data_IF_145286996337
#
_entry.id   IF_145286996337
#
_cell.length_a   1.000
_cell.length_b   1.000
_cell.length_c   1.000
_cell.angle_alpha   90.00
_cell.angle_beta   90.00
_cell.angle_gamma   90.00
#
_symmetry.space_group_name_H-M   'P 1'
#
loop_
_entity.id
_entity.type
_entity.pdbx_description
1 polymer ?
#
# COMPACT_ATOMS: atom_id res chain seq x y z
N UNK A 1 15.68 8.26 2.78
CA UNK A 1 14.74 7.51 4.13
C UNK A 1 14.20 6.36 3.53
N UNK A 2 14.18 5.72 2.28
CA UNK A 2 14.11 4.22 1.76
C UNK A 2 15.08 3.36 2.55
N UNK A 3 16.33 4.27 2.40
CA UNK A 3 17.46 2.86 3.18
C UNK A 3 17.22 2.52 4.55
N UNK A 4 17.23 3.53 5.25
CA UNK A 4 17.05 3.10 6.70
C UNK A 4 16.00 2.22 7.23
N UNK A 5 14.56 2.29 6.59
CA UNK A 5 13.50 1.08 6.94
C UNK A 5 13.30 0.36 6.35
N UNK A 6 14.43 0.05 5.39
CA UNK A 6 15.11 -1.16 4.93
C UNK A 6 15.66 -1.89 5.41
N UNK A 7 16.74 -1.30 6.44
CA UNK A 7 17.72 -1.73 7.19
C UNK A 7 17.04 -2.34 8.30
N UNK A 8 16.25 -1.47 9.16
CA UNK A 8 15.63 -1.96 10.24
C UNK A 8 14.49 -3.03 10.19
N UNK A 9 14.04 -2.94 9.16
CA UNK A 9 12.88 -4.15 9.01
C UNK A 9 13.63 -5.42 8.58
N UNK A 10 14.78 -5.32 7.61
CA UNK A 10 15.78 -6.32 7.76
C UNK A 10 15.92 -7.64 8.83
N UNK A 11 16.58 -6.48 9.67
CA UNK A 11 17.08 -6.54 10.94
C UNK A 11 16.34 -7.11 11.91
N UNK A 12 15.11 -7.09 11.84
CA UNK A 12 14.06 -7.33 12.50
C UNK A 12 13.80 -8.44 11.98
N UNK A 13 13.52 -9.03 10.94
CA UNK A 13 13.05 -10.19 10.32
C UNK A 13 14.58 -11.15 10.62
N UNK A 14 15.48 -11.02 10.48
CA UNK A 14 16.92 -11.70 11.06
C UNK A 14 16.71 -12.23 12.24
N UNK A 15 16.59 -11.36 13.20
CA UNK A 15 16.53 -11.35 14.72
C UNK A 15 15.20 -12.42 15.35
N UNK A 16 14.11 -12.46 14.01
CA UNK A 16 13.15 -13.69 14.48
C UNK A 16 13.67 -14.72 13.88
N UNK A 17 13.68 -14.66 13.03
CA UNK A 17 14.74 -16.00 12.03
C UNK A 17 15.42 -17.20 13.44
N UNK A 18 16.86 -15.88 13.62
CA UNK A 18 17.66 -15.89 15.01
C UNK A 18 16.66 -16.98 16.02
N UNK A 19 15.81 -16.61 16.21
CA UNK A 19 14.95 -16.54 17.88
C UNK A 19 14.15 -17.71 17.63
N UNK A 20 13.83 -17.82 16.17
CA UNK A 20 12.78 -19.29 15.73
C UNK A 20 14.11 -20.54 16.33
N UNK A 21 15.14 -20.40 15.29
CA UNK A 21 16.04 -21.28 15.29
C UNK A 21 16.54 -21.96 16.87
N UNK A 22 16.67 -20.79 17.78
CA UNK A 22 17.11 -21.27 19.33
C UNK A 22 16.04 -21.73 19.68
N UNK A 23 14.96 -21.92 19.85
CA UNK A 23 13.72 -22.22 20.21
C UNK A 23 13.38 -23.58 20.15
N UNK A 24 13.56 -23.78 18.57
CA UNK A 24 13.77 -25.40 18.24
C UNK A 24 14.79 -26.39 18.26
N UNK A 25 15.93 -25.21 18.45
CA UNK A 25 17.24 -25.90 18.91
C UNK A 25 17.16 -26.52 20.56
N UNK A 26 16.85 -25.67 21.48
CA UNK A 26 16.57 -25.90 22.69
C UNK A 26 15.39 -26.57 23.01
N UNK A 27 14.55 -26.97 22.39
CA UNK A 27 13.35 -27.80 22.58
C UNK A 27 13.86 -29.37 21.86
N UNK A 28 14.45 -29.49 21.28
CA UNK A 28 15.24 -30.62 20.64
C UNK A 28 16.24 -31.12 21.34
N UNK A 29 17.12 -30.58 22.12
CA UNK A 29 17.74 -30.36 23.45
C UNK A 29 17.45 -31.03 24.24
N UNK A 30 16.26 -30.06 24.92
CA UNK A 30 15.36 -30.71 26.26
C UNK A 30 14.67 -32.00 26.05
N UNK A 31 14.03 -32.60 24.57
CA UNK A 31 13.61 -33.49 24.16
C UNK A 31 14.57 -34.65 24.04
N UNK A 32 15.61 -34.53 23.31
CA UNK A 32 16.80 -35.38 23.95
C UNK A 32 17.47 -35.74 25.02
N UNK A 33 16.89 -34.64 26.08
CA UNK A 33 17.48 -34.82 27.18
C UNK A 33 16.79 -35.83 28.08
N UNK A 34 15.52 -35.45 27.88
CA UNK A 34 14.27 -36.11 28.68
C UNK A 34 14.72 -37.78 28.12
N UNK A 35 14.29 -37.94 26.42
CA UNK A 35 14.58 -39.15 26.17
C UNK A 35 15.51 -40.11 27.03
N UNK A 36 16.72 -39.71 27.02
CA UNK A 36 18.19 -40.38 27.27
C UNK A 36 17.86 -40.71 28.79
N UNK A 37 16.81 -39.56 29.52
CA UNK A 37 16.84 -39.68 30.74
C UNK A 37 15.57 -40.57 31.58
N UNK A 38 14.85 -40.51 30.76
CA UNK A 38 13.11 -41.65 31.07
C UNK A 38 14.00 -42.82 30.53
N UNK A 39 14.72 -43.18 29.68
CA UNK A 39 15.01 -44.44 28.92
C UNK A 39 13.44 -45.03 28.11
N UNK A 40 12.61 -43.61 27.82
CA UNK A 40 11.48 -43.56 26.99
C UNK A 40 11.49 -44.68 26.12
N UNK A 41 12.44 -45.48 25.13
CA UNK A 41 12.49 -46.18 24.09
C UNK A 41 12.66 -47.18 24.42
N UNK A 42 13.51 -47.60 25.60
CA UNK A 42 13.19 -49.02 25.90
C UNK A 42 11.79 -49.35 26.54
N UNK A 43 11.42 -48.70 27.48
CA UNK A 43 9.64 -48.33 28.02
C UNK A 43 8.62 -48.64 27.17
N UNK A 44 8.79 -47.98 25.49
CA UNK A 44 8.30 -47.86 24.02
C UNK A 44 8.49 -49.45 23.73
N UNK A 45 9.27 -49.70 23.50
CA UNK A 45 10.01 -51.11 23.35
C UNK A 45 9.25 -52.34 24.12
N UNK A 46 8.78 -52.11 25.35
CA UNK A 46 8.89 -52.91 26.33
C UNK A 46 7.21 -53.06 26.04
N UNK A 47 6.73 -51.96 26.14
CA UNK A 47 5.32 -51.85 25.74
C UNK A 47 4.86 -52.60 24.45
N UNK A 48 5.31 -51.67 23.55
CA UNK A 48 5.18 -52.71 22.41
C UNK A 48 5.09 -54.07 22.52
N UNK A 49 6.18 -54.85 22.85
CA UNK A 49 6.37 -55.88 23.01
C UNK A 49 4.93 -56.76 23.84
N UNK A 50 4.85 -56.20 25.06
CA UNK A 50 3.43 -56.32 26.13
C UNK A 50 2.49 -56.15 25.08
N UNK A 51 2.03 -55.51 24.07
CA UNK A 51 0.95 -55.73 23.50
C UNK A 51 1.23 -56.00 22.21
N UNK A 52 1.47 -56.98 21.63
CA UNK A 52 1.47 -57.46 20.40
C UNK A 52 0.50 -57.62 19.29
N UNK A 53 -0.07 -58.14 20.33
CA UNK A 53 -1.96 -58.61 19.92
C UNK A 53 -2.54 -56.99 19.38
N UNK A 54 -2.39 -56.04 20.00
CA UNK A 54 -2.47 -54.76 19.51
C UNK A 54 -2.00 -54.46 18.70
N UNK A 55 -2.74 -53.71 17.05
CA UNK A 55 -1.59 -53.39 15.84
C UNK A 55 -1.35 -51.65 16.45
N UNK A 56 -0.66 -51.54 17.23
CA UNK A 56 -0.09 -49.97 17.24
C UNK A 56 1.07 -49.64 16.42
N UNK A 57 2.00 -50.34 15.98
CA UNK A 57 2.72 -50.04 14.96
C UNK A 57 1.92 -49.89 13.82
N UNK A 58 0.63 -50.41 13.21
CA UNK A 58 0.72 -49.85 11.91
C UNK A 58 -0.35 -48.27 12.52
N UNK A 59 -1.30 -48.23 13.50
CA UNK A 59 -1.14 -47.20 13.68
C UNK A 59 -0.26 -45.62 13.80
N UNK A 60 0.29 -46.28 14.66
CA UNK A 60 1.72 -45.32 14.72
C UNK A 60 2.89 -44.67 12.98
N UNK A 61 2.51 -45.40 12.12
CA UNK A 61 3.01 -45.15 10.59
C UNK A 61 2.24 -44.38 10.17
N UNK A 62 0.80 -45.03 10.47
CA UNK A 62 -0.53 -44.10 9.29
C UNK A 62 -0.56 -42.24 10.54
N UNK A 63 -0.08 -42.49 11.31
CA UNK A 63 0.13 -41.29 12.07
C UNK A 63 1.38 -40.51 11.83
N UNK A 64 2.12 -41.21 11.42
CA UNK A 64 3.19 -40.48 11.10
C UNK A 64 3.04 -39.79 9.66
N UNK A 65 2.60 -40.68 8.48
CA UNK A 65 2.24 -40.31 7.37
C UNK A 65 1.23 -39.49 7.18
N UNK A 66 0.21 -39.44 8.88
CA UNK A 66 -0.50 -38.14 7.88
C UNK A 66 -0.27 -36.99 8.66
N UNK A 67 1.03 -36.99 9.73
CA UNK A 67 1.36 -35.45 9.55
C UNK A 67 2.38 -34.99 8.77
N UNK A 68 2.95 -35.48 8.44
CA UNK A 68 3.97 -35.90 6.73
C UNK A 68 2.71 -35.18 5.78
N UNK A 69 1.88 -35.79 5.52
CA UNK A 69 0.60 -35.34 4.70
C UNK A 69 0.43 -34.06 4.60
N UNK A 70 0.10 -33.55 6.02
CA UNK A 70 -0.91 -32.52 6.58
C UNK A 70 0.60 -31.25 6.21
N UNK A 71 1.47 -31.49 6.87
CA UNK A 71 2.46 -30.52 6.73
C UNK A 71 3.00 -30.14 5.50
N UNK A 72 2.97 -31.25 4.52
CA UNK A 72 3.03 -30.65 3.14
C UNK A 72 1.87 -30.27 2.17
N UNK A 73 0.90 -30.56 2.76
CA UNK A 73 -0.92 -30.01 2.35
C UNK A 73 -0.67 -28.41 2.59
N UNK A 74 -0.24 -28.05 4.09
CA UNK A 74 -0.14 -26.94 4.43
C UNK A 74 0.84 -26.10 3.93
N UNK A 75 1.86 -26.42 3.45
CA UNK A 75 3.27 -25.77 2.72
C UNK A 75 2.60 -25.54 1.54
N UNK A 76 2.15 -26.23 0.56
CA UNK A 76 1.44 -26.01 -0.53
C UNK A 76 0.46 -24.98 -0.87
N UNK A 77 -0.29 -25.06 0.64
CA UNK A 77 -1.62 -23.64 0.55
C UNK A 77 -0.95 -22.60 0.66
N UNK A 78 -0.11 -22.73 1.69
CA UNK A 78 0.72 -21.63 1.86
C UNK A 78 1.28 -20.28 0.25
N UNK A 79 2.08 -21.39 -0.53
CA UNK A 79 2.46 -20.91 -1.77
C UNK A 79 1.52 -20.31 -2.47
N UNK A 80 0.29 -21.20 -2.48
CA UNK A 80 -0.70 -20.40 -3.95
C UNK A 80 -1.45 -19.29 -3.55
N UNK A 81 -1.33 -19.01 -1.69
CA UNK A 81 -2.15 -17.83 -1.54
C UNK A 81 -0.91 -16.43 -1.66
N UNK A 82 0.30 -16.36 -1.59
CA UNK A 82 1.67 -15.41 -1.39
C UNK A 82 0.98 -15.44 -3.41
N UNK A 83 1.23 -16.05 -4.38
CA UNK A 83 1.17 -15.48 -5.45
C UNK A 83 -0.19 -15.05 -6.03
N UNK A 84 -1.03 -15.30 -5.11
CA UNK A 84 -2.43 -14.53 -5.37
C UNK A 84 -2.46 -13.15 -5.06
N UNK A 85 -1.56 -12.98 -3.56
CA UNK A 85 -1.08 -11.23 -3.76
C UNK A 85 -0.23 -10.39 -4.12
N UNK A 86 0.65 -11.42 -4.77
CA UNK A 86 1.21 -10.50 -5.74
C UNK A 86 0.77 -10.32 -6.62
N UNK A 87 -0.15 -10.92 -7.67
CA UNK A 87 -0.89 -11.16 -8.66
C UNK A 87 -1.73 -9.69 -8.53
N UNK A 88 -2.41 -9.76 -7.19
CA UNK A 88 -3.81 -8.52 -7.05
C UNK A 88 -2.56 -6.62 -6.34
N UNK A 89 -1.42 -7.61 -5.83
CA UNK A 89 -0.32 -6.21 -6.01
C UNK A 89 0.00 -5.79 -7.20
N UNK A 90 0.20 -6.40 -8.41
CA UNK A 90 0.42 -6.00 -9.46
C UNK A 90 -0.30 -5.34 -10.42
N UNK A 91 -1.66 -6.33 -10.38
CA UNK A 91 -2.73 -5.42 -10.81
C UNK A 91 -3.53 -4.35 -10.38
N UNK A 92 -3.06 -4.25 -9.22
CA UNK A 92 -3.64 -2.74 -8.65
C UNK A 92 -2.42 -1.35 -8.92
N UNK A 93 -1.09 -1.70 -9.08
CA UNK A 93 -0.32 -1.13 -9.46
C UNK A 93 -0.68 -0.99 -10.88
N UNK A 94 -0.44 -1.44 -11.93
CA UNK A 94 -1.17 -1.77 -13.28
C UNK A 94 -2.22 -0.73 -13.41
N UNK A 95 -3.29 -0.85 -12.79
CA UNK A 95 -4.60 0.47 -12.90
C UNK A 95 -4.26 1.95 -12.04
N UNK A 96 -3.36 1.89 -11.11
CA UNK A 96 -2.97 2.86 -10.63
C UNK A 96 -2.29 3.71 -11.43
N UNK A 97 -0.93 2.79 -12.87
CA UNK A 97 -0.66 3.51 -13.32
C UNK A 97 -1.22 4.19 -14.69
N UNK A 98 -2.25 2.97 -15.13
CA UNK A 98 -3.03 3.38 -16.00
C UNK A 98 -4.16 4.47 -15.70
N UNK A 99 -4.41 5.04 -14.76
CA UNK A 99 -5.15 6.08 -14.31
C UNK A 99 -4.59 7.30 -14.27
N UNK A 100 -2.68 7.31 -13.95
CA UNK A 100 -1.94 8.23 -13.46
C UNK A 100 -1.17 8.72 -14.87
N UNK A 101 -1.55 7.77 -16.24
CA UNK A 101 -1.50 8.17 -17.80
C UNK A 101 -2.65 9.15 -18.39
N UNK A 102 -3.96 8.79 -18.09
CA UNK A 102 -5.44 9.38 -18.16
C UNK A 102 -4.55 10.75 -17.79
N UNK A 103 -5.11 10.34 -16.24
CA UNK A 103 -4.28 12.13 -15.49
C UNK A 103 -3.67 13.22 -16.13
N UNK A 104 -2.63 12.24 -16.45
CA UNK A 104 -2.00 13.32 -17.39
C UNK A 104 -2.22 13.30 -18.82
N UNK A 105 -3.24 13.09 -19.48
CA UNK A 105 -3.39 13.17 -21.23
C UNK A 105 -5.13 13.77 -20.90
N UNK A 106 -5.59 13.78 -19.76
CA UNK A 106 -6.69 14.62 -19.84
C UNK A 106 -6.70 15.94 -18.81
N UNK A 107 -5.23 16.26 -18.32
CA UNK A 107 -4.64 17.34 -18.20
C UNK A 107 -4.05 18.42 -19.28
N UNK A 108 -4.19 18.48 -20.68
CA UNK A 108 -4.31 19.39 -21.99
C UNK A 108 -5.49 19.48 -22.25
N UNK A 109 -5.96 20.90 -21.67
CA UNK A 109 -6.68 21.65 -22.80
C UNK A 109 -6.81 22.24 -23.78
N UNK A 110 -7.47 21.95 -24.22
CA UNK A 110 -7.13 22.36 -25.86
C UNK A 110 -7.68 23.51 -25.89
N UNK A 111 -6.88 24.71 -26.10
CA UNK A 111 -7.11 26.65 -25.97
C UNK A 111 -6.90 27.09 -27.13
N UNK A 112 -7.64 27.71 -28.19
CA UNK A 112 -7.34 28.95 -29.43
C UNK A 112 -6.42 29.58 -28.75
N UNK A 113 -5.39 29.70 -29.48
CA UNK A 113 -4.25 30.89 -29.42
C UNK A 113 -4.85 32.27 -29.37
N UNK A 114 -5.57 32.09 -30.26
CA UNK A 114 -5.98 33.76 -30.80
C UNK A 114 -7.25 34.06 -29.85
N UNK A 115 -8.16 33.35 -29.31
CA UNK A 115 -9.68 33.84 -28.56
C UNK A 115 -9.86 33.35 -27.19
N UNK A 116 -8.62 32.39 -27.04
CA UNK A 116 -8.59 31.65 -25.52
C UNK A 116 -10.13 30.72 -25.46
N UNK A 117 -11.06 30.70 -26.18
CA UNK A 117 -11.99 29.28 -26.20
C UNK A 117 -11.16 28.26 -25.74
N UNK A 118 -11.75 27.49 -24.98
CA UNK A 118 -11.70 26.11 -24.94
C UNK A 118 -12.53 25.07 -25.62
N UNK A 119 -11.85 23.93 -26.48
CA UNK A 119 -12.62 23.09 -27.30
C UNK A 119 -12.84 21.67 -26.43
N UNK A 120 -14.56 21.67 -26.63
CA UNK A 120 -15.21 20.35 -25.51
C UNK A 120 -14.53 18.56 -26.19
N UNK A 121 -14.76 17.79 -25.92
CA UNK A 121 -14.66 16.74 -26.75
C UNK A 121 -15.53 16.18 -27.92
N UNK A 122 -16.74 17.24 -28.01
CA UNK A 122 -17.77 17.25 -28.91
C UNK A 122 -17.20 18.00 -30.30
N UNK A 123 -16.09 18.77 -29.67
CA UNK A 123 -15.44 19.62 -31.20
C UNK A 123 -16.18 21.00 -30.66
N UNK A 124 -16.89 21.36 -30.15
CA UNK A 124 -17.23 22.52 -29.67
C UNK A 124 -16.26 23.63 -29.07
N UNK A 125 -16.64 25.50 -29.03
CA UNK A 125 -15.67 25.97 -28.63
C UNK A 125 -16.64 26.63 -27.32
N UNK A 126 -16.41 26.57 -26.41
CA UNK A 126 -16.55 27.21 -25.72
C UNK A 126 -15.47 28.37 -24.52
N UNK A 127 -16.58 29.36 -24.03
CA UNK A 127 -15.52 30.30 -23.14
C UNK A 127 -14.91 29.64 -21.93
N UNK A 128 -13.53 29.60 -21.54
CA UNK A 128 -12.85 29.26 -20.35
C UNK A 128 -13.87 29.32 -19.29
N UNK A 129 -14.75 30.47 -18.75
CA UNK A 129 -15.24 30.35 -17.53
C UNK A 129 -16.70 29.58 -17.22
N UNK A 130 -17.12 29.31 -19.00
CA UNK A 130 -18.17 28.09 -18.71
C UNK A 130 -17.69 27.01 -18.68
N UNK A 131 -16.43 26.77 -19.37
CA UNK A 131 -15.99 25.59 -19.75
C UNK A 131 -15.48 25.18 -18.06
N UNK A 132 -14.93 25.81 -17.58
CA UNK A 132 -14.34 24.99 -16.08
C UNK A 132 -15.24 25.47 -15.17
N UNK A 133 -16.62 25.91 -14.92
CA UNK A 133 -17.48 26.13 -14.24
C UNK A 133 -18.38 24.66 -14.57
N UNK A 134 -18.76 24.19 -15.39
CA UNK A 134 -19.59 23.04 -15.85
C UNK A 134 -18.41 21.99 -15.87
N UNK A 135 -17.05 21.83 -15.88
CA UNK A 135 -16.27 20.93 -15.76
C UNK A 135 -15.11 20.57 -14.29
N UNK A 136 -15.64 21.20 -13.56
CA UNK A 136 -15.21 21.39 -12.21
C UNK A 136 -15.94 21.52 -11.18
N UNK A 137 -15.32 22.12 -9.68
CA UNK A 137 -16.29 22.46 -8.48
C UNK A 137 -15.64 24.13 -8.38
N UNK A 138 -15.04 24.45 -9.25
CA UNK A 138 -14.83 26.08 -9.69
C UNK A 138 -15.76 26.58 -9.73
N UNK A 139 -16.14 27.64 -8.62
CA UNK A 139 -16.97 29.20 -8.38
C UNK A 139 -15.98 30.51 -8.67
N UNK A 140 -16.88 30.99 -9.85
CA UNK A 140 -15.86 32.30 -10.72
C UNK A 140 -16.78 33.53 -9.88
N UNK A 141 -15.76 34.43 -8.90
CA UNK A 141 -16.43 35.22 -8.34
C UNK A 141 -16.03 36.57 -9.02
N UNK A 142 -16.65 37.52 -9.50
CA UNK A 142 -16.92 38.58 -10.29
C UNK A 142 -15.80 39.84 -9.70
N UNK A 143 -14.34 40.18 -9.94
CA UNK A 143 -13.73 40.98 -9.11
C UNK A 143 -13.07 41.89 -10.68
N UNK A 144 -12.54 43.14 -10.07
CA UNK A 144 -11.69 43.94 -10.89
C UNK A 144 -10.18 43.98 -10.83
N UNK A 145 -8.98 43.60 -11.15
CA UNK A 145 -7.68 44.13 -10.30
C UNK A 145 -7.33 45.14 -10.98
N UNK A 146 -6.38 45.07 -9.83
CA UNK A 146 -5.91 46.89 -9.29
C UNK A 146 -5.60 47.72 -10.66
N UNK A 147 -4.52 46.60 -11.88
CA UNK A 147 -5.08 47.79 -13.13
C UNK A 147 -5.83 47.81 -13.75
N UNK A 148 -6.89 46.95 -13.85
CA UNK A 148 -8.06 47.41 -14.59
C UNK A 148 -8.97 48.41 -14.02
N UNK A 149 -8.39 48.47 -12.60
CA UNK A 149 -9.28 49.70 -11.99
C UNK A 149 -8.46 50.84 -12.16
N UNK A 150 -7.20 50.88 -12.14
CA UNK A 150 -6.43 52.23 -12.60
C UNK A 150 -6.70 52.79 -14.33
N UNK A 151 -6.97 51.31 -15.05
CA UNK A 151 -7.71 51.80 -16.50
C UNK A 151 -9.01 52.17 -16.89
N UNK A 152 -9.90 51.81 -16.05
CA UNK A 152 -11.41 51.85 -16.35
C UNK A 152 -11.87 53.01 -15.08
N UNK A 153 -11.21 53.26 -13.88
CA UNK A 153 -11.68 54.49 -13.22
C UNK A 153 -10.38 55.13 -12.73
N UNK A 154 -9.35 56.08 -13.74
CA UNK A 154 -8.43 56.89 -13.51
C UNK A 154 -8.33 58.08 -12.86
N UNK A 155 -9.97 58.29 -12.46
CA UNK A 155 -9.96 59.84 -12.16
C UNK A 155 -10.81 59.77 -10.25
N UNK A 156 -10.53 58.20 -9.91
CA UNK A 156 -10.54 57.62 -8.57
C UNK A 156 -9.67 57.90 -7.96
N UNK A 157 -8.05 57.25 -8.62
CA UNK A 157 -7.29 57.22 -8.44
C UNK A 157 -5.99 58.63 -8.08
N UNK A 158 -6.36 59.53 -9.02
CA UNK A 158 -6.20 60.82 -9.20
C UNK A 158 -6.71 61.98 -8.48
N UNK A 159 -7.67 61.53 -7.24
CA UNK A 159 -8.23 62.70 -6.41
C UNK A 159 -7.69 62.26 -4.75
N UNK A 160 -7.10 61.25 -4.60
CA UNK A 160 -6.23 60.93 -3.37
C UNK A 160 -4.96 61.55 -3.38
N UNK A 161 -4.51 62.17 -4.15
CA UNK A 161 -3.13 63.30 -3.89
C UNK A 161 -3.21 64.28 -3.02
N UNK A 162 -4.42 64.62 -3.16
CA UNK A 162 -4.63 66.62 -2.71
C UNK A 162 -5.42 66.43 -1.39
N UNK A 163 -5.88 65.69 -0.73
CA UNK A 163 -6.62 65.59 1.26
C UNK A 163 -5.85 65.02 2.29
N UNK A 164 -4.52 65.20 1.58
CA UNK A 164 -4.02 64.55 3.70
C UNK A 164 -2.64 65.73 3.77
N UNK A 165 -2.93 66.79 3.38
CA UNK A 165 -2.11 67.57 4.57
C UNK A 165 -2.76 68.64 5.68
N UNK A 166 -4.08 68.64 5.52
CA UNK A 166 -4.97 69.34 6.72
C UNK A 166 -5.59 68.21 8.07
N UNK A 167 -4.77 67.51 9.09
CA UNK A 167 -4.76 67.33 10.62
C UNK A 167 -3.64 66.79 11.28
N UNK A 168 -3.84 67.90 11.51
CA UNK A 168 -2.02 67.89 12.57
C UNK A 168 -2.41 69.32 13.35
N UNK A 169 -3.33 69.46 14.23
CA UNK A 169 -3.32 70.65 14.96
C UNK A 169 -4.31 70.09 16.29
#
# INVERSE_FOLDING_TARGET
>A
MNTEQNSISKNRANLNIGLELLVILALAIAVYALSARYDILERIVEFSRKHEDWQLDEILIVFIYLVVALTFFGLQQVRKIRISENNLTQKNKELINAISEIKRLRGIIPICASCKKIRDDSGFWHQVEVYVRDHSEAIFSHGVCPDCEKKLYPDFFNKDKGQNQDKSS
#
